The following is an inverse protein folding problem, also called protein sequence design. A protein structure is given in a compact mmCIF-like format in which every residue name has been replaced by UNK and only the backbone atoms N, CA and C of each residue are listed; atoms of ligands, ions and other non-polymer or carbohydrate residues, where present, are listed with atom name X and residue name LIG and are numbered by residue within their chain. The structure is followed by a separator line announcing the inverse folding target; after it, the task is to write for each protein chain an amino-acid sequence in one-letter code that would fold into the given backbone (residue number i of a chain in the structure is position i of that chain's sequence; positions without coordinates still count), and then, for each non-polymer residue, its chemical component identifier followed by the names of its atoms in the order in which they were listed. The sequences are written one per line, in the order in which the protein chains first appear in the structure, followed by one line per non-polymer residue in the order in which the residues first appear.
data_IF_861295468430
#
_entry.id   IF_861295468430
#
_cell.length_a   1.000
_cell.length_b   1.000
_cell.length_c   1.000
_cell.angle_alpha   90.00
_cell.angle_beta   90.00
_cell.angle_gamma   90.00
#
_symmetry.space_group_name_H-M   'P 1'
#
loop_
_entity.id
_entity.type
_entity.pdbx_description
1 polymer ?
#
# COMPACT_ATOMS: atom_id res chain seq x y z
N UNK A 1 -23.14 -4.23 3.06
CA UNK A 1 -23.50 -3.12 3.15
C UNK A 1 -23.20 -1.92 2.71
N UNK A 2 -23.76 -1.18 1.50
CA UNK A 2 -23.22 -0.01 1.10
C UNK A 2 -23.31 1.24 2.08
N UNK A 3 -22.12 1.81 2.75
CA UNK A 3 -22.29 2.93 3.36
C UNK A 3 -22.49 4.02 2.60
N UNK A 4 -23.42 5.25 2.34
CA UNK A 4 -22.83 6.22 1.40
C UNK A 4 -21.43 6.73 1.73
N UNK A 5 -21.01 7.26 0.81
CA UNK A 5 -19.18 7.76 0.96
C UNK A 5 -19.20 8.40 2.25
N UNK A 6 -20.15 9.61 1.97
CA UNK A 6 -19.79 10.79 3.29
C UNK A 6 -20.07 10.52 4.53
N UNK A 7 -21.03 9.04 4.84
CA UNK A 7 -21.15 8.40 6.35
C UNK A 7 -19.95 7.56 6.34
N UNK A 8 -19.09 7.25 5.66
CA UNK A 8 -17.79 6.26 5.81
C UNK A 8 -16.47 7.09 6.59
N UNK A 9 -16.21 8.75 5.73
CA UNK A 9 -15.68 9.53 5.90
C UNK A 9 -15.46 10.07 6.98
N UNK A 10 -17.17 10.61 7.52
CA UNK A 10 -17.15 10.89 8.76
C UNK A 10 -16.44 10.30 10.38
N UNK A 11 -17.08 8.93 9.99
CA UNK A 11 -17.44 7.76 11.21
C UNK A 11 -15.38 7.55 10.91
N UNK A 12 -14.47 7.19 9.80
CA UNK A 12 -13.28 7.02 9.74
C UNK A 12 -12.65 8.49 10.13
N UNK A 13 -12.55 9.60 10.43
CA UNK A 13 -11.66 10.84 10.27
C UNK A 13 -12.13 10.96 11.96
N UNK A 14 -13.45 10.57 12.47
CA UNK A 14 -13.58 10.29 14.02
C UNK A 14 -12.79 9.44 14.82
N UNK A 15 -12.76 8.22 14.30
CA UNK A 15 -12.47 7.14 14.83
C UNK A 15 -10.53 7.15 14.90
N UNK A 16 -10.05 7.78 13.92
CA UNK A 16 -8.87 8.32 13.51
C UNK A 16 -8.22 9.48 14.23
N UNK A 17 -9.22 10.10 14.96
CA UNK A 17 -8.80 11.30 15.82
C UNK A 17 -8.97 11.35 17.71
N UNK A 18 -9.67 9.99 17.35
CA UNK A 18 -9.80 9.56 19.15
C UNK A 18 -8.80 8.62 19.81
N UNK A 19 -8.09 7.81 18.75
CA UNK A 19 -7.05 7.32 18.75
C UNK A 19 -5.54 7.47 18.84
N UNK A 20 -4.68 6.88 19.34
CA UNK A 20 -3.32 7.12 18.95
C UNK A 20 -2.53 6.31 17.90
N UNK A 21 -2.50 6.71 16.50
CA UNK A 21 -2.37 5.97 15.53
C UNK A 21 -0.86 6.10 15.21
N UNK A 22 0.23 4.73 15.38
CA UNK A 22 1.60 4.93 15.08
C UNK A 22 2.06 3.94 14.53
N UNK A 23 2.92 3.84 13.63
CA UNK A 23 3.96 3.40 12.81
C UNK A 23 4.87 2.06 13.49
N UNK A 24 5.21 1.21 13.67
CA UNK A 24 6.36 0.30 14.01
C UNK A 24 6.52 -0.51 13.19
N UNK A 25 7.51 0.06 12.33
CA UNK A 25 8.34 -0.80 11.33
C UNK A 25 9.09 -1.92 12.18
N UNK A 26 9.86 -2.17 13.48
CA UNK A 26 10.75 -2.90 13.96
C UNK A 26 10.06 -3.99 14.62
N UNK A 27 9.10 -4.37 14.46
CA UNK A 27 8.34 -5.61 15.26
C UNK A 27 8.30 -7.05 14.85
N UNK A 28 9.40 -7.17 13.35
CA UNK A 28 10.15 -7.84 12.91
C UNK A 28 11.26 -8.83 13.30
N UNK A 29 11.07 -10.11 13.88
CA UNK A 29 12.24 -10.58 14.87
C UNK A 29 14.05 -10.31 13.79
N UNK A 30 13.54 -9.95 12.98
CA UNK A 30 15.34 -9.73 12.05
C UNK A 30 14.68 -8.89 10.90
N UNK A 31 15.83 -7.38 11.18
CA UNK A 31 15.78 -6.50 9.83
C UNK A 31 15.49 -6.80 8.25
N UNK A 32 16.02 -8.27 8.55
CA UNK A 32 15.62 -8.87 7.26
C UNK A 32 14.24 -10.05 6.79
N UNK A 33 13.62 -9.89 7.90
CA UNK A 33 12.32 -10.42 7.62
C UNK A 33 11.40 -9.23 6.32
N UNK A 34 11.92 -8.54 6.90
CA UNK A 34 11.05 -7.12 5.92
C UNK A 34 11.66 -7.23 3.86
N UNK A 35 12.31 -8.34 4.38
CA UNK A 35 13.17 -8.02 2.75
C UNK A 35 13.85 -9.44 1.86
N UNK A 36 12.74 -10.23 2.42
CA UNK A 36 12.41 -11.33 1.67
C UNK A 36 11.89 -11.02 0.46
N UNK A 37 11.53 -12.31 -1.08
CA UNK A 37 12.54 -11.92 -1.84
C UNK A 37 12.11 -10.51 -2.85
N UNK A 38 13.56 -10.34 -4.15
CA UNK A 38 13.80 -8.88 -4.24
C UNK A 38 14.18 -7.81 -3.03
N UNK A 39 14.53 -8.10 -2.57
CA UNK A 39 15.14 -7.38 -1.00
C UNK A 39 15.95 -6.38 -1.48
N UNK A 40 17.34 -6.61 -3.00
CA UNK A 40 18.03 -5.49 -2.86
C UNK A 40 16.91 -4.25 -4.00
N UNK A 41 16.00 -4.91 -4.13
CA UNK A 41 14.97 -3.97 -5.53
C UNK A 41 13.86 -3.01 -4.55
N UNK A 42 13.76 -3.64 -3.61
CA UNK A 42 13.19 -3.02 -1.81
C UNK A 42 13.85 -1.95 -1.22
N UNK A 43 14.74 -2.11 -0.93
CA UNK A 43 16.16 -1.33 -0.63
C UNK A 43 15.97 -0.12 -1.43
N UNK A 44 16.53 -0.52 -2.66
CA UNK A 44 16.40 0.52 -3.89
C UNK A 44 15.16 1.43 -3.60
N UNK A 45 14.09 1.32 -4.34
CA UNK A 45 12.72 1.53 -3.94
C UNK A 45 12.52 2.91 -2.85
N UNK A 46 13.31 2.13 -1.27
CA UNK A 46 13.05 2.69 -0.26
C UNK A 46 14.06 4.27 -0.08
N UNK A 47 15.48 3.82 -0.81
CA UNK A 47 16.41 4.80 -0.76
C UNK A 47 16.01 5.98 -1.79
N UNK A 48 14.89 5.74 -3.02
CA UNK A 48 14.76 6.54 -4.23
C UNK A 48 13.65 7.45 -3.21
N UNK A 49 12.99 6.89 -1.99
CA UNK A 49 12.04 7.58 -1.81
C UNK A 49 10.19 7.31 -1.93
N UNK A 50 10.41 6.34 -2.32
CA UNK A 50 8.97 5.43 -2.82
C UNK A 50 7.87 5.00 -1.69
N UNK A 51 6.83 5.03 -1.54
CA UNK A 51 6.16 5.40 -0.05
C UNK A 51 5.51 3.93 -0.48
N UNK A 52 5.92 3.33 0.73
CA UNK A 52 5.00 1.65 1.17
C UNK A 52 3.46 2.29 1.10
N UNK A 53 2.99 1.39 0.95
CA UNK A 53 1.55 1.07 0.71
C UNK A 53 0.87 -0.03 1.07
N UNK A 54 -0.61 -0.14 0.85
CA UNK A 54 -1.16 -1.35 0.94
C UNK A 54 -0.95 -2.18 2.10
N UNK A 55 -1.10 -3.14 1.78
CA UNK A 55 -1.31 -4.48 3.39
C UNK A 55 -0.11 -4.54 4.04
N UNK A 56 1.36 -4.21 3.44
CA UNK A 56 2.35 -4.17 4.28
C UNK A 56 2.63 -2.84 5.03
N UNK A 57 1.78 -1.57 4.11
CA UNK A 57 2.35 -0.73 5.29
C UNK A 57 1.07 -0.59 6.55
N UNK A 58 -0.19 -1.02 5.94
CA UNK A 58 -0.80 -1.62 6.97
C UNK A 58 -0.67 -2.17 8.48
N UNK A 59 0.30 -3.46 7.90
CA UNK A 59 1.19 -4.30 8.93
C UNK A 59 1.85 -3.45 9.88
N UNK A 60 2.29 -2.71 9.15
CA UNK A 60 2.87 -1.72 10.83
C UNK A 60 2.22 -0.66 11.17
N UNK A 61 1.10 -0.46 10.89
CA UNK A 61 -0.27 0.37 12.06
C UNK A 61 -0.44 -0.26 12.50
N UNK A 62 -0.44 0.48 13.98
CA UNK A 62 -0.78 0.40 15.36
C UNK A 62 -1.97 1.49 16.02
N UNK A 63 -2.81 0.88 16.70
CA UNK A 63 -3.91 1.67 17.37
C UNK A 63 -3.60 1.50 18.75
N UNK A 64 -3.42 2.81 19.48
CA UNK A 64 -3.81 2.33 20.77
C UNK A 64 -2.57 1.09 21.02
N UNK A 65 -1.26 1.04 20.61
CA UNK A 65 -0.44 0.27 20.68
C UNK A 65 -0.63 -1.21 20.36
N UNK A 66 -1.81 -1.30 19.88
CA UNK A 66 -2.36 -2.80 19.46
C UNK A 66 -2.48 -2.77 17.88
N UNK A 67 -1.98 -3.68 17.36
CA UNK A 67 -1.61 -4.15 15.90
C UNK A 67 -2.73 -4.16 15.16
N UNK A 68 -3.18 -3.50 13.81
CA UNK A 68 -4.41 -2.84 13.66
C UNK A 68 -4.73 -4.15 12.44
N UNK A 69 -3.82 -5.03 12.07
CA UNK A 69 -4.05 -5.91 11.18
C UNK A 69 -2.81 -6.46 11.26
N UNK A 70 -3.40 -8.36 10.86
CA UNK A 70 -3.64 -9.73 11.11
C UNK A 70 -2.56 -10.17 9.99
N UNK A 71 -3.38 -9.98 8.77
CA UNK A 71 -2.79 -10.98 7.54
C UNK A 71 -1.42 -10.94 7.65
N UNK A 72 -1.09 -11.48 6.82
CA UNK A 72 0.41 -11.78 6.17
C UNK A 72 -0.07 -11.43 4.50
N UNK A 73 1.07 -10.15 4.62
CA UNK A 73 1.19 -9.26 3.14
C UNK A 73 1.66 -10.13 2.07
N UNK A 74 1.87 -10.41 1.14
CA UNK A 74 2.25 -11.34 0.13
C UNK A 74 3.25 -10.57 -0.84
N UNK A 75 3.03 -9.84 -1.44
CA UNK A 75 3.58 -8.60 -2.13
C UNK A 75 3.69 -7.28 -1.39
N UNK A 76 4.63 -6.64 -2.09
CA UNK A 76 5.01 -5.01 -1.93
C UNK A 76 4.17 -4.16 -2.81
N UNK A 77 3.28 -2.88 -2.26
CA UNK A 77 2.62 -1.89 -2.76
C UNK A 77 3.22 -0.71 -2.58
N UNK A 78 3.92 -0.47 -3.87
CA UNK A 78 4.74 1.40 -3.48
C UNK A 78 4.27 2.03 -4.52
N UNK A 79 4.12 3.61 -3.80
CA UNK A 79 3.52 4.88 -4.78
C UNK A 79 4.93 5.00 -4.63
N UNK A 80 5.36 5.42 -6.61
CA UNK A 80 6.17 6.06 -7.24
C UNK A 80 6.11 7.50 -7.75
N UNK A 81 6.88 8.52 -7.88
CA UNK A 81 6.79 9.44 -9.21
C UNK A 81 6.82 8.45 -10.68
N UNK A 82 6.33 9.57 -11.68
CA UNK A 82 7.21 9.25 -13.03
C UNK A 82 8.87 9.17 -13.04
N UNK A 83 9.22 10.33 -13.04
CA UNK A 83 10.53 10.49 -12.40
C UNK A 83 11.12 9.46 -11.62
N UNK A 84 10.98 8.65 -11.28
CA UNK A 84 11.50 7.66 -10.06
C UNK A 84 10.99 6.11 -11.38
N UNK A 85 9.43 6.35 -11.80
CA UNK A 85 9.29 4.72 -12.76
C UNK A 85 9.84 5.21 -14.21
N UNK A 86 10.70 6.51 -14.62
CA UNK A 86 11.60 6.60 -15.79
C UNK A 86 13.08 5.33 -15.14
N UNK A 87 13.48 6.24 -14.18
CA UNK A 87 14.72 6.07 -13.65
C UNK A 87 14.58 4.02 -13.25
N UNK A 88 13.34 3.42 -13.08
CA UNK A 88 13.41 2.41 -11.97
C UNK A 88 13.70 1.49 -14.36
N UNK A 89 12.94 1.92 -14.79
CA UNK A 89 12.97 1.61 -16.12
C UNK A 89 14.11 1.91 -16.72
N UNK A 90 15.26 2.61 -16.87
CA UNK A 90 15.90 2.63 -17.40
C UNK A 90 17.59 1.74 -16.89
N UNK A 91 17.19 1.86 -15.53
CA UNK A 91 18.13 0.97 -14.97
C UNK A 91 17.67 -0.72 -15.41
N UNK A 92 16.87 -1.00 -16.02
CA UNK A 92 16.18 -2.62 -16.20
C UNK A 92 16.33 -2.34 -17.90
N UNK A 93 17.54 -1.57 -18.82
CA UNK A 93 17.44 -1.06 -20.02
C UNK A 93 16.22 -1.01 -20.95
N UNK A 94 14.84 -0.77 -20.18
CA UNK A 94 13.67 -0.24 -20.67
C UNK A 94 13.03 0.67 -21.10
N UNK A 95 12.58 1.22 -22.10
CA UNK A 95 12.04 2.50 -22.10
C UNK A 95 10.72 2.84 -21.15
N UNK A 96 10.40 3.69 -20.29
CA UNK A 96 9.52 3.83 -19.71
C UNK A 96 8.24 4.71 -20.55
N UNK A 97 6.71 3.97 -20.71
CA UNK A 97 5.69 4.23 -21.15
C UNK A 97 4.92 4.72 -20.47
N UNK A 98 4.26 5.66 -20.59
CA UNK A 98 3.20 6.62 -19.65
C UNK A 98 1.84 6.06 -20.04
N UNK A 99 1.03 5.69 -19.39
CA UNK A 99 -0.27 4.80 -19.29
C UNK A 99 -0.20 3.66 -19.33
N UNK A 100 1.10 2.58 -20.04
CA UNK A 100 1.09 1.36 -20.43
C UNK A 100 1.19 0.74 -18.66
N UNK A 101 1.26 -0.52 -18.57
CA UNK A 101 0.94 -1.89 -17.63
C UNK A 101 2.25 -1.82 -17.91
N UNK A 102 3.68 -1.52 -17.23
CA UNK A 102 4.94 -2.47 -17.27
C UNK A 102 5.24 -3.98 -16.91
N UNK A 103 5.91 -4.86 -17.21
CA UNK A 103 6.23 -6.11 -16.50
C UNK A 103 7.85 -5.97 -16.61
N UNK A 104 8.69 -5.93 -15.30
CA UNK A 104 10.31 -5.63 -15.38
C UNK A 104 10.48 -6.69 -14.11
N UNK A 105 10.69 -8.05 -14.62
CA UNK A 105 11.12 -8.85 -13.49
C UNK A 105 10.19 -9.32 -12.64
N UNK A 106 10.47 -8.63 -11.38
CA UNK A 106 9.65 -9.36 -10.30
C UNK A 106 8.51 -8.29 -10.27
N UNK A 107 8.76 -6.87 -10.87
CA UNK A 107 8.03 -6.06 -10.63
C UNK A 107 6.77 -5.67 -11.54
N UNK A 108 5.80 -5.19 -11.05
CA UNK A 108 4.89 -4.65 -12.31
C UNK A 108 4.60 -3.04 -11.72
N UNK A 109 5.00 -2.35 -13.11
CA UNK A 109 4.33 -0.42 -12.98
C UNK A 109 2.73 -0.31 -14.13
N UNK A 110 2.34 0.46 -13.43
CA UNK A 110 1.13 1.13 -14.00
C UNK A 110 0.29 2.20 -13.21
N UNK A 111 -0.02 2.99 -13.99
CA UNK A 111 -0.70 4.57 -13.49
C UNK A 111 -2.23 3.61 -12.34
N UNK A 112 -1.84 4.53 -11.59
CA UNK A 112 -3.09 4.60 -10.66
C UNK A 112 -4.23 4.39 -11.17
N UNK A 113 -4.87 5.09 -12.22
CA UNK A 113 -6.37 4.58 -13.11
C UNK A 113 -6.10 3.15 -13.47
N UNK A 114 -5.13 2.41 -13.91
CA UNK A 114 -5.31 1.07 -14.63
C UNK A 114 -4.47 0.08 -12.99
N UNK A 115 -5.39 0.31 -12.14
CA UNK A 115 -4.81 -0.57 -11.19
C UNK A 115 -5.90 -1.82 -11.16
N UNK A 116 -7.14 -1.73 -11.60
CA UNK A 116 -7.72 -2.86 -12.23
C UNK A 116 -7.33 -3.69 -13.19
N UNK A 117 -6.05 -3.39 -14.28
CA UNK A 117 -5.73 -4.26 -15.39
C UNK A 117 -4.47 -4.67 -14.65
N UNK A 118 -4.11 -4.18 -13.55
CA UNK A 118 -2.41 -5.17 -13.46
C UNK A 118 -2.41 -6.57 -12.67
N UNK A 119 -4.10 -6.73 -12.15
CA UNK A 119 -3.92 -8.09 -11.73
C UNK A 119 -3.79 -9.36 -11.83
N UNK A 120 -3.79 -9.50 -13.29
CA UNK A 120 -3.55 -10.45 -13.88
C UNK A 120 -2.25 -11.54 -14.44
N UNK A 121 -0.99 -10.21 -13.83
CA UNK A 121 0.22 -10.93 -13.82
C UNK A 121 0.69 -11.20 -11.49
N UNK A 122 0.80 -12.00 -11.95
CA UNK A 122 2.12 -12.40 -10.50
C UNK A 122 3.06 -11.75 -10.22
N UNK A 123 3.08 -10.86 -9.80
CA UNK A 123 4.38 -10.24 -9.01
C UNK A 123 4.49 -10.18 -7.60
N UNK A 124 5.53 -10.43 -7.35
CA UNK A 124 5.78 -9.86 -5.90
C UNK A 124 6.49 -7.82 -5.42
N UNK A 125 6.24 -6.82 -6.51
CA UNK A 125 6.32 -6.03 -5.87
C UNK A 125 5.59 -5.04 -7.27
N UNK A 126 4.46 -4.13 -6.45
CA UNK A 126 3.69 -3.54 -7.46
C UNK A 126 4.18 -2.12 -7.48
N UNK A 127 4.31 -1.35 -8.15
CA UNK A 127 4.75 0.14 -8.63
C UNK A 127 3.31 0.63 -9.46
N UNK A 128 2.79 1.89 -7.91
CA UNK A 128 1.56 2.85 -8.82
C UNK A 128 2.22 4.46 -8.65
N UNK A 129 2.38 4.71 -10.04
CA UNK A 129 2.80 5.74 -10.76
C UNK A 129 1.72 6.49 -10.45
N UNK A 130 2.32 7.79 -9.81
CA UNK A 130 1.60 9.58 -9.90
C UNK A 130 2.54 10.40 -9.90
N UNK A 131 1.73 11.45 -10.38
CA UNK A 131 2.42 12.15 -10.75
C UNK A 131 2.86 13.05 -10.07
N UNK A 132 2.42 13.08 -8.59
CA UNK A 132 3.14 13.11 -7.38
C UNK A 132 3.02 12.59 -6.23
N UNK A 133 4.25 12.53 -5.67
CA UNK A 133 3.70 12.08 -4.19
C UNK A 133 2.58 12.19 -2.73
N UNK A 134 1.51 10.84 -2.86
CA UNK A 134 0.71 11.93 -1.77
C UNK A 134 1.33 12.09 -0.22
N UNK A 135 0.35 12.59 0.51
CA UNK A 135 0.66 12.75 1.73
C UNK A 135 1.19 11.39 2.24
N UNK A 136 2.37 11.44 3.41
CA UNK A 136 3.14 10.44 3.96
C UNK A 136 3.78 10.56 5.32
N UNK A 137 3.50 9.68 6.00
CA UNK A 137 4.72 9.59 7.49
C UNK A 137 5.67 8.42 7.02
N UNK A 138 7.06 9.59 7.76
CA UNK A 138 8.44 8.91 7.25
C UNK A 138 8.78 8.44 8.91
N UNK A 139 8.94 7.27 8.99
CA UNK A 139 9.24 6.24 10.06
C UNK A 139 10.94 5.75 10.05
N UNK A 140 11.79 5.71 10.49
CA UNK A 140 13.03 5.18 10.19
C UNK A 140 13.50 5.46 8.64
N UNK A 141 13.45 6.22 8.30
CA UNK A 141 13.94 6.34 6.83
C UNK A 141 13.02 5.67 6.00
N UNK A 142 11.70 5.30 6.31
CA UNK A 142 10.98 4.51 5.58
C UNK A 142 9.57 5.23 5.58
N UNK A 143 9.15 5.62 4.09
CA UNK A 143 7.92 6.83 3.85
C UNK A 143 6.73 5.56 3.79
N UNK A 144 5.43 5.84 4.48
CA UNK A 144 4.28 4.99 4.71
C UNK A 144 3.30 5.21 4.18
N UNK A 145 2.49 5.43 3.24
CA UNK A 145 1.22 6.13 2.69
C UNK A 145 0.23 6.16 4.07
N UNK A 146 -0.31 7.50 4.45
CA UNK A 146 -1.31 7.28 5.49
C UNK A 146 -2.16 6.52 5.68
N UNK A 147 -2.77 6.72 6.78
CA UNK A 147 -3.74 4.89 6.92
C UNK A 147 -4.92 5.27 6.27
N UNK A 148 -5.40 6.60 6.14
CA UNK A 148 -7.03 6.82 5.45
C UNK A 148 -6.80 6.39 3.99
N UNK A 149 -5.44 7.12 3.27
CA UNK A 149 -5.09 6.93 1.92
C UNK A 149 -5.12 5.23 1.44
N UNK A 150 -5.19 4.18 2.63
CA UNK A 150 -4.76 2.62 2.02
C UNK A 150 -6.07 2.69 2.80
N UNK A 151 -6.96 3.00 3.27
CA UNK A 151 -8.47 2.39 3.83
C UNK A 151 -9.22 2.52 2.61
N UNK A 152 -8.85 4.15 1.86
CA UNK A 152 -9.89 4.32 0.65
C UNK A 152 -9.56 3.72 -0.42
N UNK A 153 -8.02 3.50 -0.68
CA UNK A 153 -7.77 2.50 -1.74
C UNK A 153 -8.34 0.83 -1.88
N UNK A 154 -8.38 0.40 -0.53
CA UNK A 154 -8.95 -0.57 -0.31
C UNK A 154 -10.38 -0.97 -0.27
N UNK A 155 -11.13 0.69 0.03
CA UNK A 155 -12.81 0.46 -0.46
C UNK A 155 -12.59 1.16 -1.88
N UNK A 156 -12.01 1.69 -2.71
CA UNK A 156 -12.12 1.53 -4.49
C UNK A 156 -12.36 0.12 -4.68
N UNK A 157 -10.99 -1.05 -3.89
CA UNK A 157 -10.89 -2.27 -4.70
C UNK A 157 -12.18 -3.35 -4.50
N UNK A 158 -13.02 -3.13 -3.20
CA UNK A 158 -14.41 -3.49 -2.95
C UNK A 158 -15.31 -3.23 -3.75
N UNK A 159 -14.99 -3.74 -5.44
CA UNK A 159 -16.22 -3.20 -6.22
C UNK A 159 -16.94 -4.37 -6.75
N UNK A 160 -18.02 -4.37 -6.85
CA UNK A 160 -18.86 -5.93 -7.27
C UNK A 160 -18.31 -6.20 -8.15
N UNK A 161 -17.41 -5.64 -9.01
CA UNK A 161 -16.89 -6.80 -10.42
C UNK A 161 -15.71 -7.28 -9.99
N UNK A 162 -15.08 -7.66 -9.19
CA UNK A 162 -13.79 -7.96 -8.26
C UNK A 162 -14.12 -9.25 -8.06
N UNK A 163 -13.20 -9.78 -8.84
CA UNK A 163 -12.90 -11.60 -7.78
C UNK A 163 -11.98 -11.67 -6.46
N UNK A 164 -11.42 -10.02 -6.47
CA UNK A 164 -10.77 -10.23 -5.44
C UNK A 164 -11.25 -9.66 -4.02
N UNK A 165 -12.11 -9.60 -4.13
CA UNK A 165 -13.77 -8.53 -3.12
C UNK A 165 -13.59 -9.01 -1.63
N UNK A 166 -13.50 -10.07 -1.45
CA UNK A 166 -13.41 -10.83 -0.11
C UNK A 166 -12.14 -10.67 0.49
N UNK A 167 -10.56 -10.15 -0.29
CA UNK A 167 -9.69 -9.76 0.20
C UNK A 167 -9.44 -8.77 1.32
N UNK A 168 -10.27 -7.74 -0.10
CA UNK A 168 -10.50 -6.46 0.57
C UNK A 168 -11.05 -5.92 1.69
N UNK A 169 -12.84 -6.69 1.32
CA UNK A 169 -13.50 -6.63 2.31
C UNK A 169 -12.99 -7.28 3.95
N UNK A 170 -12.65 -7.83 3.98
CA UNK A 170 -11.91 -8.88 4.98
C UNK A 170 -11.28 -8.07 5.66
N UNK A 171 -10.03 -7.42 5.00
CA UNK A 171 -9.15 -6.36 5.21
C UNK A 171 -9.98 -5.35 6.03
N UNK A 172 -10.73 -4.76 5.61
CA UNK A 172 -11.82 -3.51 5.86
C UNK A 172 -12.18 -3.99 7.49
N UNK A 173 -12.94 -5.09 7.07
CA UNK A 173 -13.98 -5.72 8.57
C UNK A 173 -12.58 -5.67 9.35
N UNK A 174 -11.52 -6.42 10.16
CA UNK A 174 -10.97 -6.28 10.37
C UNK A 174 -10.61 -5.36 10.77
N UNK A 175 -9.86 -4.24 10.20
CA UNK A 175 -9.94 -2.47 10.43
C UNK A 175 -11.40 -2.07 11.34
N UNK A 176 -12.03 -2.09 10.85
CA UNK A 176 -13.24 -1.53 11.95
C UNK A 176 -13.74 -1.76 12.71
N UNK A 177 -13.42 -3.54 13.29
CA UNK A 177 -13.40 -4.49 14.43
C UNK A 177 -12.59 -4.02 15.29
N UNK A 178 -11.36 -4.07 14.59
CA UNK A 178 -10.39 -3.13 15.58
C UNK A 178 -10.26 -1.69 16.18
N UNK A 179 -11.16 -0.78 15.39
CA UNK A 179 -11.46 0.69 16.14
C UNK A 179 -12.88 0.81 17.19
N UNK A 180 -13.81 -0.52 16.97
CA UNK A 180 -14.77 -0.56 17.64
C UNK A 180 -14.33 -1.33 18.99
N UNK A 181 -13.71 -2.20 18.99
CA UNK A 181 -13.54 -2.67 20.06
C UNK A 181 -12.22 -2.29 21.05
N UNK A 182 -11.87 -0.73 20.70
CA UNK A 182 -11.02 0.05 21.31
C UNK A 182 -11.51 0.49 23.07
#
# INVERSE_FOLDING_TARGET
MNYPEHIRDIKLNLLMSENTITIDPSKRKSKFAFLRPGYGLVKQLIKMGAIVTGSRALKCYKINGKQLFDRKPRDWDFIVTEKMAMKICDEHGVTYKDGSIMVLKQMILFRDSSYGDSRVVPTDIQLIVKDELPEYREVDGIRFSELSHIIDEKYKLVSPHHNSMNKHDEDLRQIIARFNNL
#
